data_IF_180677665941
#
_entry.id   IF_180677665941
#
_cell.length_a   1.000
_cell.length_b   1.000
_cell.length_c   1.000
_cell.angle_alpha   90.00
_cell.angle_beta   90.00
_cell.angle_gamma   90.00
#
_symmetry.space_group_name_H-M   'P 1'
#
loop_
_entity.id
_entity.type
_entity.pdbx_description
1 polymer ?
#
# COMPACT_ATOMS: atom_id res chain seq x y z
N UNK A 1 -7.92 -1.67 -21.53
CA UNK A 1 -9.13 -1.98 -21.12
C UNK A 1 -8.83 -3.20 -20.45
N UNK A 2 -9.64 -3.30 -19.28
CA UNK A 2 -10.25 -4.74 -18.52
C UNK A 2 -10.21 -5.49 -19.00
N UNK A 3 -9.26 -6.77 -18.96
CA UNK A 3 -9.93 -8.03 -19.94
C UNK A 3 -9.46 -9.43 -18.59
N UNK A 4 -9.83 -10.62 -18.78
CA UNK A 4 -9.77 -11.94 -18.67
C UNK A 4 -9.36 -13.23 -19.92
N UNK A 5 -8.40 -13.39 -19.73
CA UNK A 5 -7.83 -14.55 -20.69
C UNK A 5 -7.39 -15.73 -20.14
N UNK A 6 -8.27 -17.04 -20.56
CA UNK A 6 -7.75 -18.51 -20.24
C UNK A 6 -6.34 -18.58 -20.55
N UNK A 7 -4.74 -19.46 -19.84
CA UNK A 7 -4.01 -19.41 -20.19
C UNK A 7 -3.17 -20.93 -19.44
N UNK A 8 -2.52 -21.52 -20.13
CA UNK A 8 -2.07 -22.87 -19.45
C UNK A 8 -0.36 -22.64 -19.06
N UNK A 9 0.07 -23.49 -17.98
CA UNK A 9 1.08 -23.05 -17.63
C UNK A 9 2.30 -22.74 -18.00
N UNK A 10 2.42 -23.13 -19.56
CA UNK A 10 3.33 -22.80 -20.61
C UNK A 10 3.86 -21.61 -21.01
N UNK A 11 1.87 -20.79 -21.09
CA UNK A 11 2.07 -19.60 -21.46
C UNK A 11 2.52 -18.03 -20.42
N UNK A 12 2.73 -18.92 -18.69
CA UNK A 12 2.58 -17.80 -17.86
C UNK A 12 4.11 -18.03 -16.90
N UNK A 13 4.62 -19.44 -16.91
CA UNK A 13 5.30 -20.18 -16.38
C UNK A 13 6.54 -18.81 -15.91
N UNK A 14 6.91 -18.13 -17.70
CA UNK A 14 8.26 -17.63 -17.36
C UNK A 14 7.95 -16.25 -16.54
N UNK A 15 6.82 -15.39 -16.70
CA UNK A 15 6.37 -14.45 -16.03
C UNK A 15 5.98 -15.01 -14.84
N UNK A 16 5.91 -15.81 -14.37
CA UNK A 16 6.37 -16.43 -12.72
C UNK A 16 7.53 -16.76 -12.21
N UNK A 17 8.30 -16.90 -12.99
CA UNK A 17 9.75 -17.21 -12.88
C UNK A 17 10.38 -15.74 -12.62
N UNK A 18 9.80 -14.87 -13.21
CA UNK A 18 10.38 -13.29 -13.21
C UNK A 18 10.33 -12.76 -11.81
N UNK A 19 9.20 -12.86 -11.29
CA UNK A 19 8.54 -12.49 -10.28
C UNK A 19 8.67 -13.14 -8.57
N UNK A 20 8.54 -14.37 -8.88
CA UNK A 20 8.39 -15.46 -7.89
C UNK A 20 9.29 -17.19 -8.30
N UNK A 21 10.63 -16.64 -8.13
CA UNK A 21 11.23 -17.82 -8.94
C UNK A 21 11.00 -19.03 -7.08
N UNK A 22 10.90 -19.03 -5.59
CA UNK A 22 10.73 -19.83 -5.50
C UNK A 22 9.52 -20.72 -5.43
N UNK A 23 8.21 -19.69 -6.00
CA UNK A 23 6.80 -20.37 -6.06
C UNK A 23 7.06 -20.95 -7.49
N UNK A 24 8.08 -20.25 -8.31
CA UNK A 24 8.19 -21.27 -10.01
C UNK A 24 8.51 -22.58 -9.52
N UNK A 25 9.86 -22.80 -9.07
CA UNK A 25 10.38 -23.86 -9.02
C UNK A 25 8.99 -25.03 -8.42
N UNK A 26 8.91 -24.37 -7.23
CA UNK A 26 7.57 -25.68 -6.76
C UNK A 26 6.67 -26.17 -8.05
N UNK A 27 5.74 -24.89 -8.51
CA UNK A 27 5.17 -25.27 -9.61
C UNK A 27 5.07 -25.35 -11.07
N UNK A 28 6.74 -25.97 -12.07
CA UNK A 28 7.06 -26.38 -12.73
C UNK A 28 7.60 -27.87 -12.58
N UNK A 29 7.66 -28.38 -11.24
CA UNK A 29 7.60 -29.28 -10.57
C UNK A 29 6.35 -30.34 -11.26
N UNK A 30 5.41 -29.31 -10.46
CA UNK A 30 3.83 -30.52 -10.43
C UNK A 30 3.37 -30.28 -11.48
N UNK A 31 2.89 -28.50 -12.57
CA UNK A 31 2.37 -28.49 -13.65
C UNK A 31 2.95 -29.00 -15.31
N UNK A 32 4.03 -29.62 -15.01
CA UNK A 32 5.03 -29.95 -16.12
C UNK A 32 4.00 -30.86 -17.23
N UNK A 33 2.94 -32.28 -16.75
CA UNK A 33 2.53 -32.77 -17.23
C UNK A 33 0.75 -32.57 -17.36
N UNK A 34 0.33 -31.63 -16.93
CA UNK A 34 -0.91 -31.42 -16.27
C UNK A 34 -1.55 -30.05 -17.23
N UNK A 35 -2.80 -30.47 -17.19
CA UNK A 35 -3.95 -29.21 -18.01
C UNK A 35 -4.82 -28.35 -17.34
N UNK A 36 -3.92 -28.17 -16.11
CA UNK A 36 -4.78 -27.21 -15.15
C UNK A 36 -4.90 -25.39 -16.02
N UNK A 37 -6.22 -25.38 -15.77
CA UNK A 37 -6.09 -23.65 -16.87
C UNK A 37 -5.44 -22.80 -15.14
N UNK A 38 -5.56 -21.77 -15.81
CA UNK A 38 -5.11 -20.44 -15.39
C UNK A 38 -5.98 -19.42 -15.71
N UNK A 39 -6.00 -18.15 -15.36
CA UNK A 39 -6.64 -17.10 -15.99
C UNK A 39 -6.13 -16.22 -15.61
N UNK A 40 -5.25 -15.13 -16.93
CA UNK A 40 -4.84 -14.10 -16.81
C UNK A 40 -5.55 -12.86 -17.09
N UNK A 41 -5.74 -12.14 -15.44
CA UNK A 41 -6.82 -10.75 -15.54
C UNK A 41 -6.05 -9.28 -15.93
N UNK A 42 -6.26 -8.32 -16.51
CA UNK A 42 -5.78 -6.60 -16.38
C UNK A 42 -6.82 -6.21 -15.69
N UNK A 43 -6.59 -5.35 -15.20
CA UNK A 43 -7.38 -4.08 -14.39
C UNK A 43 -6.73 -2.81 -14.94
N UNK A 44 -7.55 -1.97 -15.13
CA UNK A 44 -6.87 -0.41 -15.10
C UNK A 44 -6.97 0.14 -13.54
N UNK A 45 -5.82 1.09 -13.82
CA UNK A 45 -5.83 1.90 -12.37
C UNK A 45 -7.32 2.69 -12.13
N UNK A 46 -7.31 2.34 -10.61
CA UNK A 46 -8.17 2.82 -9.91
C UNK A 46 -9.53 1.57 -10.07
N UNK A 47 -9.62 0.28 -10.84
CA UNK A 47 -10.52 -0.49 -10.47
C UNK A 47 -10.37 -1.71 -9.37
N UNK A 48 -11.93 -1.55 -8.89
CA UNK A 48 -11.76 -2.91 -7.30
C UNK A 48 -11.85 -4.07 -8.07
N UNK A 49 -10.83 -4.97 -7.43
CA UNK A 49 -11.36 -6.25 -8.45
C UNK A 49 -11.88 -7.26 -7.33
N UNK A 50 -11.68 -6.79 -6.03
CA UNK A 50 -12.96 -7.04 -4.54
C UNK A 50 -12.86 -5.80 -3.67
N UNK A 51 -14.20 -6.25 -3.32
CA UNK A 51 -15.12 -4.66 -2.40
C UNK A 51 -15.35 -6.01 -1.52
N UNK A 52 -14.88 -6.06 -0.17
CA UNK A 52 -15.11 -6.82 0.90
C UNK A 52 -15.42 -8.07 0.48
N UNK A 53 -16.17 -8.69 0.68
CA UNK A 53 -16.48 -10.39 0.61
C UNK A 53 -16.84 -10.44 -1.05
N UNK A 54 -16.63 -9.37 -1.77
CA UNK A 54 -17.05 -9.58 -3.33
C UNK A 54 -15.96 -9.43 -4.44
N UNK A 55 -15.45 -10.82 -5.22
CA UNK A 55 -14.57 -10.46 -6.40
C UNK A 55 -15.79 -10.26 -7.08
N UNK A 56 -14.29 -8.98 -8.00
CA UNK A 56 -14.97 -8.78 -9.11
C UNK A 56 -14.10 -9.31 -10.59
N UNK A 57 -14.43 -9.45 -11.57
CA UNK A 57 -14.03 -9.78 -13.36
C UNK A 57 -14.20 -9.20 -13.95
N UNK A 58 -13.30 -9.11 -15.07
CA UNK A 58 -13.52 -8.21 -16.57
C UNK A 58 -14.53 -9.37 -17.17
N UNK A 59 -15.56 -8.70 -17.29
CA UNK A 59 -16.73 -8.91 -18.54
C UNK A 59 -16.27 -8.95 -19.58
N UNK A 60 -17.67 -9.58 -20.64
CA UNK A 60 -16.75 -9.15 -22.33
C UNK A 60 -16.88 -8.26 -22.52
N UNK A 61 -17.41 -7.09 -21.63
CA UNK A 61 -17.35 -5.64 -21.93
C UNK A 61 -16.38 -4.90 -21.63
N UNK A 62 -15.18 -5.02 -20.73
CA UNK A 62 -14.31 -5.15 -19.64
C UNK A 62 -14.70 -4.20 -18.84
N UNK A 63 -16.28 -4.39 -18.52
CA UNK A 63 -16.73 -3.59 -17.24
C UNK A 63 -16.63 -5.01 -16.69
N UNK A 64 -16.38 -4.62 -14.71
CA UNK A 64 -16.67 -5.54 -13.94
C UNK A 64 -17.38 -5.84 -13.17
N UNK A 65 -17.91 -6.89 -13.22
CA UNK A 65 -19.12 -7.83 -13.10
C UNK A 65 -18.68 -8.63 -11.49
N UNK A 66 -19.02 -8.97 -10.78
CA UNK A 66 -19.41 -9.68 -9.70
C UNK A 66 -19.13 -10.60 -9.99
N UNK A 67 -18.53 -11.72 -9.66
CA UNK A 67 -18.05 -13.23 -9.61
C UNK A 67 -18.98 -13.92 -9.90
N UNK A 68 -20.34 -14.00 -8.96
CA UNK A 68 -21.57 -14.88 -8.53
C UNK A 68 -22.59 -14.15 -9.85
N UNK A 69 -22.19 -13.11 -10.57
CA UNK A 69 -23.29 -12.14 -11.33
C UNK A 69 -24.13 -12.93 -12.34
N UNK A 70 -25.17 -12.94 -12.52
CA UNK A 70 -25.41 -13.83 -13.81
C UNK A 70 -25.27 -12.74 -15.20
N UNK A 71 -24.31 -12.01 -15.43
CA UNK A 71 -23.43 -11.17 -16.08
C UNK A 71 -22.06 -12.19 -16.38
N UNK A 72 -21.48 -12.64 -15.53
CA UNK A 72 -20.38 -13.26 -15.31
C UNK A 72 -20.22 -14.35 -16.60
N UNK A 73 -18.97 -14.79 -17.32
CA UNK A 73 -19.13 -15.81 -17.77
C UNK A 73 -19.08 -17.35 -17.58
N UNK A 74 -20.12 -18.24 -17.34
CA UNK A 74 -20.45 -19.50 -16.77
C UNK A 74 -19.03 -20.17 -16.78
N UNK A 75 -18.50 -19.89 -17.65
CA UNK A 75 -16.40 -20.93 -17.63
C UNK A 75 -15.41 -20.32 -16.33
N UNK A 76 -16.14 -18.80 -16.54
CA UNK A 76 -15.18 -17.93 -15.25
C UNK A 76 -15.78 -18.48 -13.80
N UNK A 77 -17.16 -18.26 -13.74
CA UNK A 77 -17.82 -18.91 -12.68
C UNK A 77 -17.16 -20.15 -12.10
N UNK A 78 -17.57 -21.15 -12.91
CA UNK A 78 -17.00 -22.50 -12.80
C UNK A 78 -15.77 -22.92 -12.38
N UNK A 79 -14.76 -22.23 -12.89
CA UNK A 79 -13.42 -22.10 -12.67
C UNK A 79 -12.95 -21.28 -11.26
N UNK A 80 -13.56 -20.17 -11.23
CA UNK A 80 -13.24 -19.18 -10.01
C UNK A 80 -14.00 -18.77 -8.74
N UNK A 81 -15.41 -19.51 -9.36
CA UNK A 81 -16.77 -18.60 -8.22
C UNK A 81 -16.33 -19.62 -6.71
N UNK A 82 -15.66 -20.33 -6.30
CA UNK A 82 -15.12 -20.73 -4.69
C UNK A 82 -14.61 -19.34 -4.08
N UNK A 83 -14.19 -18.13 -5.47
CA UNK A 83 -13.75 -17.08 -4.53
C UNK A 83 -14.92 -15.95 -4.18
N UNK A 84 -16.32 -16.50 -4.31
CA UNK A 84 -17.66 -15.92 -4.50
C UNK A 84 -17.72 -14.95 -3.17
N UNK A 85 -17.62 -15.42 -1.83
CA UNK A 85 -17.17 -14.43 -0.81
C UNK A 85 -16.20 -14.47 -0.08
N UNK A 86 -14.72 -14.45 -1.22
CA UNK A 86 -13.73 -13.80 -0.77
C UNK A 86 -12.82 -13.08 -2.32
N UNK A 87 -11.67 -13.88 -2.96
CA UNK A 87 -11.35 -13.60 -3.66
C UNK A 87 -10.65 -14.59 -4.45
N UNK A 88 -10.85 -15.07 -5.69
CA UNK A 88 -10.12 -16.24 -6.41
C UNK A 88 -8.33 -16.29 -5.63
N UNK A 89 -8.32 -17.18 -5.92
CA UNK A 89 -6.53 -17.17 -5.06
C UNK A 89 -5.36 -16.46 -6.01
N UNK A 90 -5.00 -15.74 -6.10
CA UNK A 90 -4.12 -15.61 -7.26
C UNK A 90 -2.77 -15.00 -6.90
N UNK A 91 -1.87 -14.08 -8.05
CA UNK A 91 -0.47 -13.77 -8.07
C UNK A 91 -0.53 -12.72 -8.80
N UNK A 92 -0.17 -11.50 -8.03
CA UNK A 92 0.76 -10.30 -8.69
C UNK A 92 1.43 -10.80 -9.78
N UNK A 93 1.23 -9.98 -11.19
CA UNK A 93 2.05 -10.48 -12.36
C UNK A 93 2.97 -8.97 -12.95
N UNK A 94 2.32 -8.25 -12.34
CA UNK A 94 2.86 -6.74 -13.00
C UNK A 94 2.13 -5.54 -12.36
N UNK A 95 2.56 -4.47 -11.44
CA UNK A 95 2.26 -3.27 -11.05
C UNK A 95 1.63 -3.87 -9.56
N UNK A 96 2.00 -3.04 -9.15
CA UNK A 96 1.23 -2.63 -7.14
C UNK A 96 -0.55 -3.06 -7.40
N UNK A 97 -1.02 -3.59 -6.54
CA UNK A 97 -2.04 -3.30 -5.64
C UNK A 97 -2.47 -3.14 -4.70
N UNK A 98 -3.84 -2.31 -3.99
CA UNK A 98 -3.73 -1.83 -2.68
C UNK A 98 -4.38 -2.31 -1.94
N UNK A 99 -4.67 -2.93 -0.98
CA UNK A 99 -5.84 -3.70 -0.11
C UNK A 99 -5.79 -2.48 1.27
N UNK A 100 -7.49 -1.73 1.29
CA UNK A 100 -7.48 -0.80 1.77
C UNK A 100 -8.60 -1.20 2.69
N UNK A 101 -9.03 -0.13 3.41
CA UNK A 101 -10.75 0.30 4.39
C UNK A 101 -11.16 1.08 3.27
N UNK A 102 -12.45 1.13 3.47
CA UNK A 102 -13.77 2.48 3.41
C UNK A 102 -14.22 3.21 4.60
N UNK A 103 -13.83 4.31 5.07
CA UNK A 103 -14.01 4.91 6.25
C UNK A 103 -14.98 6.05 5.46
N UNK A 104 -15.54 6.98 6.32
CA UNK A 104 -16.37 7.76 6.27
C UNK A 104 -16.67 8.51 5.54
N UNK A 105 -17.65 9.02 4.74
CA UNK A 105 -17.35 9.33 3.61
C UNK A 105 -16.73 9.29 2.03
N UNK A 106 -16.58 7.85 1.99
CA UNK A 106 -15.80 6.75 1.11
C UNK A 106 -14.01 7.16 1.07
N UNK A 107 -13.69 7.76 2.02
CA UNK A 107 -12.17 7.62 2.36
C UNK A 107 -11.33 6.25 2.68
N UNK A 108 -10.24 6.29 1.42
CA UNK A 108 -9.37 5.02 1.43
C UNK A 108 -8.63 5.49 2.29
N UNK A 109 -8.01 4.32 3.48
CA UNK A 109 -7.08 3.66 4.16
C UNK A 109 -6.66 2.44 3.85
N UNK A 110 -5.07 2.61 3.47
CA UNK A 110 -4.54 2.12 2.87
C UNK A 110 -4.17 1.10 3.87
N UNK A 111 -4.13 -0.44 3.88
CA UNK A 111 -3.66 -1.61 5.06
C UNK A 111 -2.64 -1.92 4.73
N UNK A 112 -2.60 -2.24 3.15
CA UNK A 112 -1.15 -2.59 2.28
C UNK A 112 -0.94 -2.73 1.49
N UNK A 113 0.24 -2.23 0.38
CA UNK A 113 0.21 -2.62 -0.72
C UNK A 113 1.52 -3.53 -1.47
N UNK A 114 0.74 -4.74 -2.29
CA UNK A 114 1.54 -5.62 -3.09
C UNK A 114 1.59 -5.97 -4.35
N UNK A 115 2.93 -5.68 -5.03
CA UNK A 115 3.49 -5.58 -6.09
C UNK A 115 3.82 -7.23 -6.53
N UNK A 116 4.23 -7.14 -7.73
CA UNK A 116 4.75 -8.79 -8.59
C UNK A 116 5.16 -9.69 -7.31
N UNK A 117 4.56 -11.06 -7.95
CA UNK A 117 5.47 -12.09 -6.68
C UNK A 117 4.72 -12.51 -5.69
N UNK A 118 3.50 -11.01 -4.85
CA UNK A 118 3.09 -11.32 -4.00
C UNK A 118 1.41 -12.15 -4.55
N UNK A 119 1.31 -13.46 -3.40
CA UNK A 119 0.42 -14.35 -3.54
C UNK A 119 -0.84 -14.06 -2.35
N UNK A 120 -1.93 -14.02 -2.75
CA UNK A 120 -2.92 -13.35 -2.16
C UNK A 120 -3.99 -14.36 -1.72
N UNK A 121 -4.78 -14.55 -0.74
CA UNK A 121 -5.60 -15.56 -0.13
C UNK A 121 -5.43 -17.16 -0.50
N UNK A 122 -4.24 -17.72 0.46
CA UNK A 122 -3.89 -18.48 0.81
C UNK A 122 -4.52 -19.41 1.44
N UNK A 123 -5.03 -19.06 2.18
CA UNK A 123 -6.16 -19.01 3.12
C UNK A 123 -7.43 -20.72 2.61
N UNK A 124 -7.42 -19.61 1.43
CA UNK A 124 -8.54 -20.74 0.58
C UNK A 124 -8.32 -22.47 0.51
N UNK A 125 -7.19 -22.63 0.44
CA UNK A 125 -6.10 -23.83 0.55
C UNK A 125 -6.24 -25.00 2.08
N UNK A 126 -6.51 -24.07 3.10
CA UNK A 126 -6.72 -24.54 4.56
C UNK A 126 -8.42 -24.21 4.84
N UNK A 127 -9.03 -23.78 3.72
CA UNK A 127 -10.60 -24.01 4.83
C UNK A 127 -10.88 -23.24 5.39
N UNK A 128 -10.00 -21.95 4.96
CA UNK A 128 -10.03 -20.55 6.08
C UNK A 128 -10.41 -19.90 5.48
N UNK A 129 -11.42 -19.55 4.48
CA UNK A 129 -11.64 -18.49 3.48
C UNK A 129 -12.78 -17.25 4.37
N UNK A 130 -13.34 -17.63 5.45
CA UNK A 130 -14.35 -16.99 5.97
C UNK A 130 -13.52 -15.77 7.26
N UNK A 131 -13.00 -14.89 6.98
CA UNK A 131 -11.89 -14.13 7.73
C UNK A 131 -12.76 -12.56 8.14
N UNK A 132 -12.48 -12.42 8.89
CA UNK A 132 -12.62 -10.59 9.11
C UNK A 132 -12.19 -9.84 8.07
N UNK A 133 -10.89 -10.02 8.09
CA UNK A 133 -9.98 -9.57 6.60
C UNK A 133 -10.98 -9.26 5.32
N UNK A 134 -11.54 -10.42 5.03
CA UNK A 134 -12.30 -10.53 3.92
C UNK A 134 -13.68 -10.05 4.31
N UNK A 135 -13.75 -10.22 5.06
CA UNK A 135 -15.28 -8.93 5.38
C UNK A 135 -15.44 -7.29 5.10
N UNK A 136 -13.93 -6.97 5.34
CA UNK A 136 -13.93 -5.52 5.77
C UNK A 136 -13.05 -4.64 4.89
N UNK A 137 -11.68 -5.41 4.12
CA UNK A 137 -11.14 -5.10 3.29
C UNK A 137 -11.26 -5.25 2.14
N UNK A 138 -11.10 -4.03 1.10
CA UNK A 138 -11.17 -3.93 -0.50
C UNK A 138 -9.82 -4.20 -1.23
N UNK A 139 -9.72 -3.90 -2.25
CA UNK A 139 -8.58 -3.97 -3.29
C UNK A 139 -8.60 -3.01 -4.56
N UNK A 140 -7.87 -2.42 -4.95
CA UNK A 140 -7.44 -1.83 -6.42
C UNK A 140 -6.13 -1.85 -7.07
N UNK A 141 -6.55 -2.00 -8.43
CA UNK A 141 -5.82 -1.93 -8.95
C UNK A 141 -5.14 -0.36 -9.08
N UNK A 142 -3.49 -1.15 -8.80
CA UNK A 142 -2.78 -0.03 -8.40
C UNK A 142 -3.28 1.05 -6.74
N UNK A 143 -2.33 1.98 -6.57
CA UNK A 143 -2.26 2.57 -5.15
C UNK A 143 -3.52 3.62 -5.28
N UNK A 144 -4.38 3.49 -4.60
CA UNK A 144 -5.13 4.88 -4.95
C UNK A 144 -5.14 6.08 -3.65
N UNK A 145 -4.57 5.36 -2.28
CA UNK A 145 -4.03 6.26 -1.52
C UNK A 145 -3.10 7.32 -1.66
N UNK A 146 -2.51 7.09 -3.44
CA UNK A 146 -1.50 7.83 -3.83
C UNK A 146 -2.03 9.39 -3.53
N UNK A 147 -1.37 10.39 -3.43
CA UNK A 147 -1.57 11.94 -3.63
C UNK A 147 -0.31 12.91 -3.93
N UNK A 148 -0.61 14.21 -4.85
CA UNK A 148 0.52 14.69 -5.23
C UNK A 148 0.71 15.75 -3.69
N UNK A 149 2.21 15.82 -3.38
CA UNK A 149 2.82 16.80 -2.11
C UNK A 149 2.25 18.26 -2.76
N UNK A 150 2.92 18.76 -3.69
CA UNK A 150 2.08 20.22 -3.68
C UNK A 150 0.76 20.10 -3.16
N UNK A 151 0.45 21.36 -2.85
CA UNK A 151 -1.09 21.69 -2.19
C UNK A 151 -2.33 21.66 -3.97
N UNK A 152 -3.19 20.97 -4.34
CA UNK A 152 -4.05 21.03 -5.69
C UNK A 152 -5.04 21.81 -5.20
N UNK A 153 -5.39 22.16 -4.14
CA UNK A 153 -7.11 22.57 -3.45
C UNK A 153 -7.44 23.73 -4.47
N UNK A 154 -6.51 24.25 -5.76
CA UNK A 154 -6.92 26.36 -5.96
C UNK A 154 -7.90 25.42 -6.94
N UNK A 155 -9.49 26.49 -6.76
CA UNK A 155 -10.57 26.08 -7.38
C UNK A 155 -10.70 26.64 -8.73
N UNK A 156 -9.63 28.23 -8.76
CA UNK A 156 -9.40 28.78 -10.39
C UNK A 156 -8.27 27.72 -11.35
N UNK A 157 -7.37 26.64 -10.76
CA UNK A 157 -6.46 25.78 -11.24
C UNK A 157 -7.00 24.74 -11.95
N UNK A 158 -7.56 24.05 -10.46
CA UNK A 158 -8.64 22.91 -10.87
C UNK A 158 -9.38 22.84 -12.22
N UNK A 159 -10.15 23.91 -12.18
CA UNK A 159 -11.42 24.23 -13.22
C UNK A 159 -10.85 24.17 -14.43
N UNK A 160 -9.52 24.20 -14.54
CA UNK A 160 -9.13 23.94 -16.07
C UNK A 160 -9.11 22.49 -16.67
N UNK A 161 -8.33 21.94 -15.37
CA UNK A 161 -8.54 19.80 -15.64
C UNK A 161 -10.27 19.48 -15.54
N UNK A 162 -10.79 20.21 -14.78
CA UNK A 162 -12.17 19.73 -15.06
C UNK A 162 -12.74 20.04 -16.43
N UNK A 163 -12.79 21.27 -17.16
CA UNK A 163 -12.79 21.49 -18.28
C UNK A 163 -12.24 20.47 -19.50
N UNK A 164 -10.67 20.15 -19.60
CA UNK A 164 -10.39 19.44 -20.01
C UNK A 164 -10.14 18.01 -19.97
N UNK A 165 -10.69 17.83 -18.93
CA UNK A 165 -10.57 15.86 -18.73
C UNK A 165 -11.73 15.61 -18.35
N UNK A 166 -13.08 16.31 -18.15
CA UNK A 166 -14.25 16.04 -18.01
C UNK A 166 -14.57 15.43 -15.98
N UNK A 167 -13.73 16.05 -15.23
CA UNK A 167 -13.83 15.81 -14.39
C UNK A 167 -15.01 16.53 -13.83
N UNK A 168 -15.47 15.58 -12.48
CA UNK A 168 -17.20 15.73 -12.11
C UNK A 168 -16.27 16.24 -10.72
N UNK A 169 -15.34 15.94 -10.09
CA UNK A 169 -15.03 16.03 -8.56
C UNK A 169 -14.32 17.54 -8.83
N UNK A 170 -14.72 18.24 -7.82
CA UNK A 170 -14.55 19.37 -7.31
C UNK A 170 -12.84 19.77 -6.58
N UNK A 171 -11.99 20.47 -5.97
CA UNK A 171 -10.77 20.34 -6.08
C UNK A 171 -10.79 19.98 -4.84
N UNK A 172 -9.59 18.59 -4.70
CA UNK A 172 -9.66 18.08 -3.08
C UNK A 172 -9.11 18.79 -2.18
N UNK A 173 -9.91 18.61 -1.07
CA UNK A 173 -9.27 19.46 0.32
C UNK A 173 -8.34 19.00 0.88
N UNK A 174 -8.31 17.18 1.02
CA UNK A 174 -7.28 16.42 1.55
C UNK A 174 -6.43 15.36 0.62
N UNK A 175 -5.03 14.90 0.91
CA UNK A 175 -4.59 14.42 0.19
C UNK A 175 -5.48 12.61 -0.14
N UNK A 176 -6.34 12.24 0.87
CA UNK A 176 -7.37 11.41 0.46
C UNK A 176 -8.59 11.58 -0.76
N UNK A 177 -8.59 12.39 -0.95
CA UNK A 177 -9.75 12.80 -2.32
C UNK A 177 -8.84 12.90 -3.40
N UNK A 178 -7.67 12.69 -3.47
CA UNK A 178 -6.75 13.00 -4.49
C UNK A 178 -6.91 11.72 -5.72
N UNK A 179 -7.26 10.51 -5.38
CA UNK A 179 -7.66 9.06 -5.91
C UNK A 179 -8.96 9.38 -6.66
N UNK A 180 -10.16 10.24 -6.56
CA UNK A 180 -11.31 10.55 -7.15
C UNK A 180 -10.68 11.02 -8.29
N UNK A 181 -10.34 12.14 -8.48
CA UNK A 181 -9.64 12.82 -9.68
C UNK A 181 -8.84 12.42 -10.74
N UNK A 182 -7.85 11.78 -9.94
CA UNK A 182 -6.60 10.53 -10.29
C UNK A 182 -7.67 9.41 -11.45
N UNK A 183 -8.31 8.89 -10.95
CA UNK A 183 -9.05 7.71 -11.52
C UNK A 183 -10.15 8.62 -12.74
N UNK A 184 -10.41 9.49 -12.51
CA UNK A 184 -11.24 10.30 -13.93
C UNK A 184 -10.14 11.05 -14.68
N UNK A 185 -9.52 11.32 -14.49
CA UNK A 185 -8.76 12.27 -15.36
C UNK A 185 -7.33 10.82 -16.22
N UNK A 186 -7.18 9.32 -15.39
CA UNK A 186 -6.84 8.76 -16.16
C UNK A 186 -7.77 7.78 -16.78
N UNK A 187 -8.65 8.08 -17.06
CA UNK A 187 -10.21 6.92 -17.34
C UNK A 187 -10.45 7.63 -18.76
N UNK A 188 -10.42 9.09 -19.20
CA UNK A 188 -10.23 9.77 -20.56
C UNK A 188 -10.33 9.51 -21.79
N UNK A 189 -9.75 8.75 -21.69
CA UNK A 189 -8.69 8.55 -23.11
C UNK A 189 -7.65 9.32 -23.46
N UNK A 190 -7.48 10.23 -23.01
CA UNK A 190 -6.05 11.16 -23.42
C UNK A 190 -5.01 11.07 -22.58
N UNK A 191 -4.92 9.77 -21.78
CA UNK A 191 -3.75 9.05 -21.53
C UNK A 191 -2.39 8.75 -22.52
N UNK A 192 -1.35 8.97 -22.33
CA UNK A 192 -0.44 8.34 -22.99
C UNK A 192 -0.22 6.80 -22.84
N UNK A 193 -0.55 6.63 -21.56
CA UNK A 193 0.03 4.95 -20.87
C UNK A 193 -0.89 4.10 -21.03
N UNK A 194 -0.89 2.91 -21.42
CA UNK A 194 -1.53 2.24 -21.51
C UNK A 194 -1.70 0.98 -20.17
N UNK A 195 -1.32 1.49 -19.10
CA UNK A 195 -1.12 0.83 -17.15
C UNK A 195 -2.79 -0.15 -17.55
N UNK A 196 -2.10 -0.91 -16.58
CA UNK A 196 -2.77 -2.03 -16.18
C UNK A 196 -2.02 -2.52 -15.10
N UNK A 197 -2.69 -3.18 -14.04
CA UNK A 197 -1.94 -4.57 -13.12
C UNK A 197 -2.14 -5.63 -13.92
N UNK A 198 -1.19 -7.27 -13.66
CA UNK A 198 -1.72 -8.01 -14.12
C UNK A 198 -2.02 -8.76 -13.14
N UNK A 199 -2.66 -9.93 -12.86
CA UNK A 199 -3.46 -11.05 -11.82
C UNK A 199 -3.16 -12.21 -12.58
N UNK A 200 -2.50 -13.30 -11.82
CA UNK A 200 -3.18 -14.48 -12.58
C UNK A 200 -4.01 -15.34 -11.58
N UNK A 201 -5.08 -15.46 -12.13
CA UNK A 201 -5.86 -16.35 -10.85
C UNK A 201 -5.84 -17.61 -11.33
N UNK A 202 -5.60 -18.47 -9.77
CA UNK A 202 -5.74 -20.20 -10.12
C UNK A 202 -7.40 -20.82 -10.14
N UNK A 203 -7.51 -21.65 -11.26
CA UNK A 203 -8.88 -22.55 -11.20
C UNK A 203 -9.52 -23.19 -9.70
N UNK A 204 -10.83 -23.86 -9.75
CA UNK A 204 -11.04 -24.59 -8.40
C UNK A 204 -10.32 -26.12 -8.63
N UNK A 205 -9.84 -26.39 -9.77
CA UNK A 205 -9.20 -27.38 -9.96
C UNK A 205 -7.92 -27.76 -9.66
N UNK A 206 -6.82 -26.66 -9.35
CA UNK A 206 -5.54 -26.38 -8.64
C UNK A 206 -6.02 -26.13 -7.54
N UNK A 207 -6.94 -25.60 -6.82
CA UNK A 207 -7.55 -25.82 -5.33
C UNK A 207 -7.62 -26.92 -4.78
N UNK A 208 -8.46 -27.75 -5.12
CA UNK A 208 -8.45 -29.04 -4.77
C UNK A 208 -7.56 -30.35 -5.11
N UNK A 209 -6.67 -29.87 -6.08
CA UNK A 209 -5.06 -30.75 -6.12
C UNK A 209 -3.86 -30.75 -5.28
N UNK A 210 -4.33 -28.93 -4.56
CA UNK A 210 -3.70 -28.71 -3.38
C UNK A 210 -3.99 -29.01 -2.69
N UNK A 211 -5.55 -29.42 -1.85
CA UNK A 211 -5.91 -29.90 -0.54
C UNK A 211 -5.75 -31.18 -0.59
N UNK A 212 -6.25 -32.32 -1.36
CA UNK A 212 -6.24 -33.24 -1.23
C UNK A 212 -5.16 -34.53 -2.03
N UNK A 213 -4.43 -33.71 -2.90
CA UNK A 213 -3.41 -34.71 -3.93
C UNK A 213 -1.41 -34.44 -2.68
N UNK A 214 -1.40 -35.66 -2.21
CA UNK A 214 -0.31 -35.77 -1.54
C UNK A 214 0.87 -35.21 -2.41
N UNK A 215 0.99 -35.60 -3.79
CA UNK A 215 2.08 -34.67 -4.81
C UNK A 215 2.04 -33.36 -4.57
N UNK A 216 1.51 -32.78 -4.30
CA UNK A 216 0.83 -31.17 -3.79
C UNK A 216 1.70 -30.83 -2.32
N UNK A 217 2.05 -31.55 -1.65
CA UNK A 217 2.13 -31.20 -0.43
C UNK A 217 3.14 -30.33 0.43
N UNK A 218 4.14 -30.36 -0.94
CA UNK A 218 5.20 -29.09 -0.66
C UNK A 218 4.53 -27.68 -1.10
N UNK A 219 4.05 -28.15 -2.17
CA UNK A 219 2.97 -26.30 -2.48
C UNK A 219 2.28 -25.77 -1.02
N UNK A 220 1.53 -26.52 -0.58
CA UNK A 220 0.66 -26.66 0.53
C UNK A 220 1.66 -25.95 1.93
N UNK A 221 3.04 -26.36 2.03
CA UNK A 221 3.70 -26.44 3.31
C UNK A 221 4.11 -24.68 3.06
N UNK A 222 4.71 -24.43 1.66
CA UNK A 222 5.27 -23.25 1.50
C UNK A 222 3.70 -22.16 1.83
N UNK A 223 2.67 -22.16 1.56
CA UNK A 223 1.46 -21.89 1.49
C UNK A 223 1.36 -21.41 2.94
N UNK A 224 1.81 -22.32 3.74
CA UNK A 224 1.31 -22.29 5.35
C UNK A 224 2.63 -21.92 6.01
N UNK A 225 4.18 -21.66 5.50
CA UNK A 225 4.77 -20.97 6.14
C UNK A 225 4.80 -19.69 5.48
N UNK A 226 3.96 -19.35 3.95
CA UNK A 226 4.47 -17.44 3.50
C UNK A 226 2.90 -17.23 5.05
N UNK A 227 2.29 -17.85 5.19
CA UNK A 227 1.17 -17.15 6.41
C UNK A 227 1.47 -16.89 7.41
N UNK A 228 2.18 -18.05 8.01
CA UNK A 228 2.84 -18.14 9.17
C UNK A 228 3.74 -16.78 9.58
N UNK A 229 4.78 -16.56 8.34
CA UNK A 229 5.39 -15.05 8.31
C UNK A 229 4.35 -13.83 8.28
N UNK A 230 3.29 -13.59 7.49
CA UNK A 230 2.70 -12.45 7.37
C UNK A 230 2.17 -12.34 8.50
N UNK A 231 1.53 -13.42 9.46
CA UNK A 231 1.56 -13.12 10.75
C UNK A 231 2.04 -12.61 11.82
N UNK A 232 3.44 -12.83 12.01
CA UNK A 232 4.38 -12.75 13.12
C UNK A 232 4.94 -11.36 13.03
N UNK A 233 4.83 -10.86 11.75
CA UNK A 233 5.05 -9.19 11.92
C UNK A 233 4.14 -8.08 12.10
N UNK A 234 3.34 -8.63 12.80
CA UNK A 234 2.26 -7.49 13.14
C UNK A 234 2.68 -6.75 14.70
N UNK A 235 2.75 -5.55 14.65
CA UNK A 235 3.21 -5.19 16.28
C UNK A 235 1.49 -5.36 17.37
N UNK A 236 0.43 -5.39 16.45
CA UNK A 236 -0.44 -5.51 17.48
C UNK A 236 -1.07 -7.00 17.85
N UNK A 237 0.01 -7.84 17.52
CA UNK A 237 0.33 -9.23 18.36
C UNK A 237 0.26 -9.08 19.51
N UNK A 238 -0.13 -9.91 20.81
CA UNK A 238 -0.42 -9.59 22.01
C UNK A 238 0.42 -9.18 22.52
N UNK A 239 1.86 -9.94 22.50
CA UNK A 239 2.94 -10.13 22.71
C UNK A 239 3.87 -8.60 22.70
N UNK A 240 3.65 -8.10 21.51
CA UNK A 240 4.24 -6.96 21.14
C UNK A 240 3.65 -5.86 21.86
N UNK A 241 1.82 -5.81 22.28
CA UNK A 241 1.12 -4.86 22.66
C UNK A 241 1.92 -4.92 24.06
N UNK A 242 1.93 -5.71 24.92
CA UNK A 242 2.28 -6.12 25.87
C UNK A 242 3.53 -5.26 26.58
N UNK A 243 4.31 -5.28 25.20
CA UNK A 243 5.83 -4.27 25.50
C UNK A 243 5.53 -2.92 25.27
N UNK A 244 5.01 -2.66 24.63
CA UNK A 244 4.36 -1.15 24.31
C UNK A 244 3.98 -0.85 25.52
N UNK A 245 3.12 -1.56 26.38
CA UNK A 245 2.79 -1.14 27.91
C UNK A 245 3.21 -1.33 28.83
N UNK A 246 4.34 -1.95 29.17
CA UNK A 246 5.35 -1.76 29.90
C UNK A 246 6.16 -1.51 30.01
N UNK A 247 6.45 -0.99 28.80
CA UNK A 247 7.15 -0.18 28.29
C UNK A 247 7.63 1.23 29.56
N UNK A 248 9.01 1.45 30.18
CA UNK A 248 9.14 2.24 31.62
C UNK A 248 9.39 4.06 31.02
N UNK A 249 10.66 3.64 30.09
CA UNK A 249 11.31 5.01 29.51
C UNK A 249 10.38 6.03 28.94
N UNK A 250 8.99 5.73 28.57
CA UNK A 250 8.48 6.42 27.98
C UNK A 250 7.26 7.27 28.86
N UNK A 251 7.19 6.97 30.07
CA UNK A 251 6.65 7.40 31.24
C UNK A 251 6.92 8.57 31.45
N UNK A 252 8.14 9.03 31.28
CA UNK A 252 8.59 10.23 31.64
C UNK A 252 8.16 11.69 30.86
N UNK A 253 7.41 11.51 29.62
CA UNK A 253 7.43 12.18 28.57
C UNK A 253 5.35 12.45 28.85
N UNK A 254 5.25 11.36 29.37
CA UNK A 254 3.41 11.84 29.85
C UNK A 254 2.84 11.84 28.13
N UNK A 255 3.15 11.01 27.72
CA UNK A 255 2.35 11.09 26.31
C UNK A 255 0.96 10.44 25.97
N UNK A 256 0.30 11.35 25.51
CA UNK A 256 -1.33 11.33 25.09
C UNK A 256 -0.79 10.02 24.50
N UNK A 257 -2.58 9.29 24.63
CA UNK A 257 -2.70 8.21 24.18
C UNK A 257 -2.73 8.24 22.38
N UNK A 258 -3.20 9.36 22.26
CA UNK A 258 -2.77 9.31 20.36
C UNK A 258 -1.23 9.58 20.23
N UNK A 259 -0.38 10.08 20.83
CA UNK A 259 1.27 9.95 20.79
C UNK A 259 1.47 8.28 20.90
N UNK A 260 1.11 7.70 21.63
CA UNK A 260 1.74 6.41 22.19
C UNK A 260 0.76 4.96 20.53
N UNK A 261 -0.25 5.39 20.51
CA UNK A 261 -0.80 4.83 19.47
C UNK A 261 0.24 5.17 18.06
N UNK A 262 0.15 6.31 17.50
CA UNK A 262 1.22 6.92 17.16
C UNK A 262 2.55 6.45 16.73
N UNK A 263 3.13 6.15 18.23
CA UNK A 263 4.73 5.54 17.90
C UNK A 263 4.41 3.80 17.80
N UNK A 264 3.10 3.20 18.42
CA UNK A 264 2.76 1.56 17.62
C UNK A 264 2.76 1.81 16.38
N UNK A 265 2.43 2.62 15.75
CA UNK A 265 2.03 2.18 14.09
C UNK A 265 3.25 2.69 13.61
N UNK A 266 3.94 3.51 13.91
CA UNK A 266 5.07 3.69 13.32
C UNK A 266 6.37 2.58 13.60
N UNK A 267 6.48 1.96 14.56
CA UNK A 267 7.00 0.53 14.85
C UNK A 267 6.16 -0.50 14.02
N UNK A 268 5.06 -0.49 13.80
CA UNK A 268 4.08 -1.52 12.52
C UNK A 268 4.87 -1.47 11.35
N UNK A 269 4.95 0.33 10.92
CA UNK A 269 5.82 0.30 9.49
C UNK A 269 7.00 0.04 9.99
N UNK A 270 8.35 0.02 10.88
CA UNK A 270 9.33 -0.45 11.26
C UNK A 270 8.88 -2.10 11.02
N UNK A 271 8.14 -2.56 10.95
CA UNK A 271 8.23 -3.98 11.17
C UNK A 271 7.96 -4.74 9.89
N UNK A 272 7.50 -3.70 9.15
CA UNK A 272 7.20 -4.29 7.57
C UNK A 272 5.53 -4.23 7.14
N UNK A 273 4.72 -3.96 8.85
CA UNK A 273 3.46 -4.27 8.71
C UNK A 273 2.83 -3.20 8.61
N UNK A 274 3.02 -2.06 8.97
CA UNK A 274 2.30 -0.96 8.65
C UNK A 274 2.55 0.01 7.45
N UNK A 275 2.24 1.15 6.64
CA UNK A 275 2.38 1.73 5.48
C UNK A 275 2.38 3.36 5.91
N UNK A 276 3.50 3.62 5.17
CA UNK A 276 3.88 4.86 5.32
C UNK A 276 3.78 5.08 3.89
N UNK A 277 4.47 6.70 3.45
CA UNK A 277 4.48 7.01 2.25
C UNK A 277 6.16 7.20 1.99
N UNK A 278 5.84 7.24 0.04
CA UNK A 278 7.41 7.43 -0.35
C UNK A 278 7.13 8.16 -1.56
N UNK A 279 8.07 9.21 -2.08
CA UNK A 279 7.62 9.45 -3.61
C UNK A 279 8.00 8.38 -4.55
N UNK A 280 6.80 8.04 -5.52
CA UNK A 280 7.31 7.23 -6.80
C UNK A 280 7.75 8.20 -7.81
N UNK A 281 9.05 7.17 -8.16
CA UNK A 281 9.88 7.02 -9.35
C UNK A 281 9.71 6.57 -10.96
N UNK A 282 8.57 5.39 -10.82
CA UNK A 282 8.37 5.04 -11.69
C UNK A 282 6.75 4.59 -11.62
N UNK A 283 6.11 3.83 -13.10
CA UNK A 283 4.83 3.80 -13.24
C UNK A 283 4.51 2.30 -12.82
N UNK A 284 4.97 1.97 -11.02
CA UNK A 284 4.60 0.90 -10.55
C UNK A 284 3.57 1.01 -10.14
N UNK A 285 3.20 2.08 -9.22
CA UNK A 285 1.83 2.10 -8.16
C UNK A 285 0.65 3.00 -8.81
N UNK A 286 0.82 3.61 -9.79
CA UNK A 286 -0.06 4.29 -10.81
C UNK A 286 0.70 4.71 -12.44
N UNK A 287 0.18 5.55 -13.01
CA UNK A 287 0.27 6.19 -14.47
C UNK A 287 0.93 7.77 -13.88
N UNK A 288 2.31 7.58 -13.43
CA UNK A 288 2.48 8.77 -12.37
C UNK A 288 3.09 10.08 -13.79
N UNK A 289 3.68 9.67 -14.81
CA UNK A 289 4.07 10.70 -15.72
C UNK A 289 2.75 11.07 -16.49
N UNK A 290 1.54 10.02 -16.60
CA UNK A 290 0.00 11.08 -16.96
C UNK A 290 0.07 12.21 -15.84
N UNK A 291 -0.12 11.63 -14.65
CA UNK A 291 -0.69 12.49 -13.63
C UNK A 291 0.72 13.59 -13.04
N UNK A 292 1.84 13.83 -13.65
CA UNK A 292 2.99 14.89 -12.92
C UNK A 292 2.40 15.66 -14.58
N UNK A 293 2.67 15.12 -15.66
CA UNK A 293 2.31 16.05 -17.27
C UNK A 293 0.88 17.04 -16.71
N UNK A 294 -0.44 16.18 -16.43
CA UNK A 294 -1.50 16.99 -16.21
C UNK A 294 -1.33 18.29 -15.30
N UNK A 295 -0.70 18.05 -14.19
CA UNK A 295 -0.74 19.30 -13.01
C UNK A 295 0.60 19.95 -13.20
N UNK A 296 1.16 19.28 -14.43
CA UNK A 296 2.49 20.77 -14.99
C UNK A 296 1.90 21.73 -15.65
N UNK A 297 1.08 20.76 -17.04
CA UNK A 297 0.86 21.99 -17.90
C UNK A 297 -0.65 22.44 -17.99
N UNK A 298 -1.67 21.12 -17.49
CA UNK A 298 -3.28 21.67 -17.26
C UNK A 298 -3.18 22.73 -16.20
N UNK A 299 -2.99 22.26 -15.14
CA UNK A 299 -3.05 22.84 -13.65
C UNK A 299 -2.10 23.89 -13.63
N UNK A 300 -0.97 23.97 -14.46
CA UNK A 300 -0.01 25.47 -13.91
C UNK A 300 0.76 24.96 -12.41
N UNK A 301 1.10 23.90 -12.16
CA UNK A 301 1.75 23.64 -10.81
C UNK A 301 3.08 24.79 -11.28
N UNK A 302 3.32 25.30 -10.12
CA UNK A 302 4.98 25.96 -9.68
C UNK A 302 5.79 24.89 -9.03
N UNK A 303 5.45 24.15 -8.51
CA UNK A 303 6.32 23.02 -7.66
C UNK A 303 6.56 21.98 -8.44
N UNK A 304 7.65 21.07 -7.82
CA UNK A 304 7.66 19.85 -8.86
C UNK A 304 6.65 18.72 -8.49
N UNK A 305 6.02 18.44 -9.53
CA UNK A 305 4.69 17.43 -9.15
C UNK A 305 4.86 16.26 -8.79
N UNK A 306 5.69 16.31 -7.37
CA UNK A 306 5.97 15.01 -6.44
C UNK A 306 4.79 14.42 -6.20
N UNK A 307 4.53 13.06 -6.79
CA UNK A 307 3.52 12.01 -6.42
C UNK A 307 4.06 11.15 -4.81
N UNK A 308 3.73 11.32 -4.55
CA UNK A 308 3.45 10.29 -2.86
C UNK A 308 2.71 8.93 -3.07
N UNK A 309 3.19 7.97 -2.56
CA UNK A 309 2.63 6.33 -2.82
C UNK A 309 2.77 5.62 -1.55
N UNK A 310 2.08 4.89 -1.18
CA UNK A 310 1.60 4.21 -0.08
C UNK A 310 2.51 2.97 -0.20
N UNK A 311 3.82 2.94 0.66
CA UNK A 311 4.85 1.57 0.91
C UNK A 311 4.75 1.22 1.95
N UNK A 312 5.44 0.24 2.31
CA UNK A 312 5.84 -0.34 3.31
C UNK A 312 7.80 -0.48 3.24
N UNK A 313 8.17 -0.62 4.67
CA UNK A 313 9.54 -0.60 4.63
C UNK A 313 10.25 -2.00 4.70
N UNK A 314 10.39 -2.41 3.53
CA UNK A 314 10.87 -3.81 3.75
C UNK A 314 12.28 -3.70 3.10
N UNK A 315 12.59 -2.81 2.30
CA UNK A 315 14.29 -2.78 1.41
C UNK A 315 15.34 -2.53 2.25
N UNK A 316 16.71 -2.87 2.82
CA UNK A 316 17.45 -2.83 2.74
C UNK A 316 18.31 -0.73 2.56
N UNK A 317 18.11 0.01 3.29
CA UNK A 317 18.45 1.50 2.35
C UNK A 317 17.07 2.11 1.67
N UNK A 318 16.03 1.33 1.98
CA UNK A 318 15.09 2.21 1.28
C UNK A 318 14.27 3.43 2.78
N UNK A 319 14.00 4.32 2.31
CA UNK A 319 13.49 4.82 3.36
C UNK A 319 11.75 5.03 2.96
N UNK A 320 10.84 5.62 4.04
CA UNK A 320 9.33 6.22 4.37
C UNK A 320 9.01 7.14 4.97
N UNK A 321 7.93 7.58 4.68
CA UNK A 321 7.65 8.89 5.37
C UNK A 321 6.46 8.27 6.23
N UNK A 322 5.76 8.88 7.56
CA UNK A 322 4.78 8.96 8.09
C UNK A 322 4.66 10.93 8.20
N UNK A 323 3.13 11.36 7.53
CA UNK A 323 2.75 12.52 7.99
C UNK A 323 1.81 12.45 9.44
N UNK A 324 2.32 12.86 10.23
CA UNK A 324 1.63 13.27 11.26
C UNK A 324 -0.16 13.97 11.06
N UNK A 325 -0.44 14.66 10.19
CA UNK A 325 -1.39 15.10 9.45
C UNK A 325 -2.01 14.58 8.48
N UNK A 326 -1.94 13.09 8.60
CA UNK A 326 -2.98 12.47 7.57
C UNK A 326 -2.61 10.80 8.34
N UNK A 327 -3.38 10.68 9.19
CA UNK A 327 -3.52 9.23 9.56
C UNK A 327 -3.67 8.69 9.02
N UNK A 328 -3.34 7.15 9.25
CA UNK A 328 -3.85 6.01 8.83
C UNK A 328 -4.90 5.32 9.63
N UNK A 329 -5.62 4.38 9.03
CA UNK A 329 -6.87 3.86 9.88
C UNK A 329 -6.73 3.59 10.95
N UNK A 330 -5.72 2.76 11.13
CA UNK A 330 -4.78 2.42 12.77
C UNK A 330 -4.73 2.54 13.55
N UNK A 331 -5.04 4.70 13.51
CA UNK A 331 -4.71 4.91 14.71
C UNK A 331 -5.94 4.65 15.54
N UNK A 332 -6.80 4.42 16.35
CA UNK A 332 -8.22 4.62 17.06
C UNK A 332 -7.89 5.37 17.93
N UNK A 333 -6.89 5.89 18.41
CA UNK A 333 -7.28 6.90 19.66
C UNK A 333 -7.68 8.38 19.20
N UNK A 334 -8.28 9.12 19.49
CA UNK A 334 -8.83 10.60 19.25
C UNK A 334 -7.47 11.31 19.70
N UNK A 335 -7.41 12.50 18.38
CA UNK A 335 -6.57 13.59 18.80
C UNK A 335 -7.44 14.64 19.80
N UNK A 336 -7.27 14.65 21.18
CA UNK A 336 -8.31 15.27 22.13
C UNK A 336 -7.64 17.03 21.47
N UNK A 337 -8.82 17.51 21.84
CA UNK A 337 -8.48 19.19 20.67
C UNK A 337 -8.23 20.25 21.83
N UNK A 338 -6.55 19.55 21.83
CA UNK A 338 -5.26 20.19 22.82
C UNK A 338 -5.11 21.26 21.81
N UNK A 339 -4.80 22.54 21.95
CA UNK A 339 -4.16 24.00 21.65
C UNK A 339 -2.68 24.01 21.23
N UNK A 340 -2.35 22.61 21.20
CA UNK A 340 -0.72 22.28 20.77
C UNK A 340 -0.50 22.50 19.29
N UNK A 341 0.69 23.22 19.40
CA UNK A 341 0.68 23.07 17.78
C UNK A 341 1.72 21.36 17.32
N UNK A 342 1.32 21.17 15.76
CA UNK A 342 1.79 20.10 15.36
C UNK A 342 3.24 19.56 15.69
N UNK A 343 4.08 21.02 15.80
CA UNK A 343 5.81 21.11 16.20
C UNK A 343 5.58 20.27 17.55
N UNK A 344 5.20 20.84 18.56
CA UNK A 344 5.42 20.54 19.88
C UNK A 344 4.79 18.80 19.97
N UNK A 345 4.02 18.53 18.93
CA UNK A 345 3.20 17.34 18.93
C UNK A 345 4.28 16.12 18.14
N UNK A 346 4.70 16.83 17.07
CA UNK A 346 6.37 15.84 16.89
C UNK A 346 7.24 15.79 17.51
N UNK A 347 7.89 17.10 18.67
CA UNK A 347 8.87 16.85 19.63
C UNK A 347 8.44 16.03 20.69
N UNK A 348 7.04 16.06 21.12
CA UNK A 348 6.90 15.14 21.87
C UNK A 348 6.98 13.13 21.19
N UNK A 349 6.15 13.21 20.07
CA UNK A 349 6.32 12.05 19.23
C UNK A 349 8.07 11.64 19.49
N UNK A 350 8.83 12.37 19.03
CA UNK A 350 10.45 12.66 18.70
C UNK A 350 11.25 11.36 20.45
N UNK A 351 10.45 12.40 20.93
CA UNK A 351 11.28 11.81 22.45
C UNK A 351 11.04 10.31 22.74
N UNK A 352 9.10 10.11 22.20
CA UNK A 352 8.52 8.79 23.18
C UNK A 352 8.79 7.64 21.54
N UNK A 353 9.11 8.03 20.88
CA UNK A 353 10.02 6.73 19.95
C UNK A 353 11.52 6.97 20.55
N UNK A 354 12.14 7.39 20.44
CA UNK A 354 13.71 7.30 21.72
C UNK A 354 13.52 6.70 21.86
N UNK A 355 12.76 6.67 23.51
CA UNK A 355 12.59 6.60 24.34
C UNK A 355 12.48 4.68 24.07
N UNK A 356 11.22 4.65 23.10
CA UNK A 356 10.76 2.93 22.79
C UNK A 356 11.96 2.31 21.86
N UNK A 357 12.67 3.22 21.46
CA UNK A 357 14.10 2.56 20.69
C UNK A 357 15.22 1.77 21.99
N UNK A 358 15.54 2.87 22.55
CA UNK A 358 16.44 3.00 23.34
C UNK A 358 16.18 1.52 24.59
N UNK A 359 14.93 1.31 24.80
CA UNK A 359 14.47 0.16 25.54
C UNK A 359 14.17 -0.76 24.86
N UNK A 360 13.78 -1.18 23.95
CA UNK A 360 14.10 -2.08 22.86
C UNK A 360 14.88 -2.83 22.45
N UNK A 361 16.10 -1.99 22.29
CA UNK A 361 17.37 -2.12 22.44
C UNK A 361 18.45 -2.81 23.63
N UNK A 362 17.63 -2.92 24.79
CA UNK A 362 18.42 -3.46 25.54
C UNK A 362 19.14 -4.96 25.60
N UNK A 363 19.63 -5.23 25.77
CA UNK A 363 20.44 -6.70 25.75
C UNK A 363 20.17 -7.73 26.76
N UNK A 364 19.33 -6.96 27.99
CA UNK A 364 18.88 -8.21 28.92
C UNK A 364 17.05 -7.52 28.97
N UNK A 365 16.66 -7.07 27.91
CA UNK A 365 15.62 -6.27 28.20
C UNK A 365 14.24 -7.39 27.79
N UNK A 366 13.26 -7.42 27.52
CA UNK A 366 11.97 -7.92 27.49
C UNK A 366 11.77 -8.24 26.02
N UNK A 367 12.42 -7.14 25.16
CA UNK A 367 12.03 -7.07 23.44
C UNK A 367 13.29 -8.18 22.96
N UNK A 368 14.11 -8.77 24.06
CA UNK A 368 15.63 -8.92 23.13
C UNK A 368 15.30 -10.12 22.17
N UNK A 369 15.78 -10.28 21.31
CA UNK A 369 15.62 -11.35 20.16
C UNK A 369 14.46 -11.15 19.54
N UNK A 370 13.30 -10.31 19.80
CA UNK A 370 12.22 -10.22 19.05
C UNK A 370 12.19 -8.77 17.86
N UNK A 371 10.61 -9.03 17.10
CA UNK A 371 10.79 -8.72 15.51
C UNK A 371 11.52 -7.19 16.31
N UNK A 372 10.97 -6.75 17.27
CA UNK A 372 10.74 -5.42 17.97
C UNK A 372 12.39 -4.76 18.50
N UNK A 373 12.85 -5.63 18.79
CA UNK A 373 14.69 -5.53 18.89
C UNK A 373 15.20 -5.26 17.72
N UNK A 374 15.31 -6.18 16.92
CA UNK A 374 15.52 -6.06 15.64
C UNK A 374 15.74 -4.43 14.99
N UNK A 375 14.61 -4.76 14.65
CA UNK A 375 13.66 -3.23 13.74
C UNK A 375 14.43 -1.97 14.77
N UNK A 376 14.40 -1.98 16.08
CA UNK A 376 14.88 -1.21 16.80
C UNK A 376 16.67 -1.04 16.67
N UNK A 377 16.84 -1.75 16.56
CA UNK A 377 18.54 -1.50 16.19
C UNK A 377 18.96 -0.74 14.49
N UNK A 378 18.11 -1.40 13.60
CA UNK A 378 18.46 -1.37 12.35
C UNK A 378 17.55 -0.05 11.94
N UNK A 379 16.46 0.40 12.14
CA UNK A 379 16.17 1.42 11.81
C UNK A 379 16.16 3.33 12.78
N UNK A 380 16.72 3.90 11.79
CA UNK A 380 16.85 5.16 12.03
C UNK A 380 15.40 6.29 11.78
N UNK A 381 15.52 7.27 12.98
CA UNK A 381 14.11 7.93 12.88
C UNK A 381 14.85 9.75 12.45
N UNK A 382 14.23 9.90 11.28
CA UNK A 382 14.79 11.65 11.24
C UNK A 382 13.57 12.69 11.29
N UNK A 383 13.23 13.47 11.63
CA UNK A 383 11.91 14.43 12.17
C UNK A 383 12.40 15.78 11.15
N UNK A 384 10.98 16.03 10.36
CA UNK A 384 11.28 17.00 9.74
C UNK A 384 9.51 17.99 9.61
N UNK A 385 9.75 19.25 10.33
CA UNK A 385 8.73 20.59 9.92
C UNK A 385 9.17 21.08 8.96
N UNK A 386 8.16 21.86 8.45
CA UNK A 386 8.31 23.05 7.43
C UNK A 386 8.77 24.69 7.99
N UNK A 387 8.30 25.12 9.51
CA UNK A 387 8.73 26.16 9.91
C UNK A 387 10.21 25.82 11.02
N UNK A 388 10.47 24.44 10.91
CA UNK A 388 12.18 23.94 11.60
C UNK A 388 12.95 24.81 11.09
N UNK A 389 13.60 25.56 12.59
CA UNK A 389 15.21 26.20 12.03
C UNK A 389 16.43 25.47 11.87
N UNK A 390 16.07 23.95 12.14
CA UNK A 390 17.02 22.85 12.71
C UNK A 390 17.56 22.88 14.60
N UNK A 391 16.63 23.92 14.76
CA UNK A 391 17.22 23.53 16.86
C UNK A 391 16.24 22.27 16.50
N UNK A 392 16.83 21.65 17.79
CA UNK A 392 15.87 20.32 18.57
C UNK A 392 16.04 19.31 17.65
N UNK A 393 16.99 19.14 16.83
CA UNK A 393 17.04 17.62 15.84
C UNK A 393 15.95 17.21 14.83
N UNK A 394 14.72 18.11 14.53
CA UNK A 394 13.82 18.65 13.54
C UNK A 394 14.53 18.97 12.84
N UNK A 395 14.24 18.78 11.75
CA UNK A 395 15.30 19.46 10.59
C UNK A 395 14.01 19.68 9.21
N UNK A 396 14.45 21.36 8.46
CA UNK A 396 13.81 21.47 7.66
C UNK A 396 13.47 20.41 6.07
N UNK A 397 12.66 20.62 5.84
CA UNK A 397 12.30 19.35 4.65
C UNK A 397 13.50 20.23 3.08
N UNK A 398 14.00 20.80 3.42
CA UNK A 398 14.46 21.46 2.10
C UNK A 398 15.77 20.48 2.11
N UNK A 399 16.29 19.85 3.30
CA UNK A 399 17.45 19.05 3.23
C UNK A 399 17.23 17.80 2.22
N UNK A 400 16.22 17.47 2.08
CA UNK A 400 15.39 16.04 1.23
C UNK A 400 16.22 16.06 -0.01
N UNK A 401 16.15 17.58 -0.31
CA UNK A 401 16.72 17.49 -1.80
C UNK A 401 18.19 16.98 -1.98
N UNK A 402 18.96 17.19 -0.80
CA UNK A 402 20.32 16.08 -0.67
C UNK A 402 19.85 14.66 -0.13
N UNK A 403 19.24 14.53 0.40
CA UNK A 403 19.21 13.43 1.92
C UNK A 403 18.48 12.34 0.86
N UNK A 404 17.69 12.54 -0.08
CA UNK A 404 16.60 11.70 -1.31
C UNK A 404 16.48 12.36 -2.13
N UNK A 405 16.80 11.90 -3.07
CA UNK A 405 16.79 12.33 -4.28
C UNK A 405 15.54 12.38 -5.22
N UNK A 406 14.63 11.36 -4.70
CA UNK A 406 13.08 10.75 -5.19
C UNK A 406 12.38 12.03 -5.18
N UNK A 407 12.70 13.35 -4.22
CA UNK A 407 12.06 14.45 -3.77
C UNK A 407 11.98 15.28 -5.27
N UNK A 408 13.65 14.99 -5.96
CA UNK A 408 13.26 15.68 -7.42
C UNK A 408 13.09 15.48 -8.52
N UNK A 409 12.41 13.92 -8.58
CA UNK A 409 12.29 13.13 -9.03
C UNK A 409 11.02 13.73 -10.35
N UNK A 410 10.61 13.83 -12.06
CA UNK A 410 9.84 14.42 -12.66
C UNK A 410 9.91 13.18 -13.72
N UNK A 411 8.76 13.42 -14.57
CA UNK A 411 8.84 13.42 -15.76
C UNK A 411 8.79 14.73 -16.24
N UNK A 412 8.51 15.49 -15.87
CA UNK A 412 8.49 17.07 -16.61
C UNK A 412 9.81 18.14 -16.48
N UNK A 413 10.19 18.47 -18.07
CA UNK A 413 11.49 18.80 -18.15
C UNK A 413 11.74 20.38 -17.79
N UNK A 414 10.88 21.06 -16.88
CA UNK A 414 10.20 22.26 -16.21
C UNK A 414 11.29 22.52 -15.11
N UNK A 415 12.40 23.58 -14.97
CA UNK A 415 12.55 23.75 -13.59
C UNK A 415 11.78 24.56 -12.05
N UNK A 416 11.10 23.34 -11.61
CA UNK A 416 10.25 23.71 -10.41
C UNK A 416 10.96 23.95 -9.23
N UNK A 417 9.76 24.38 -8.25
CA UNK A 417 10.93 24.69 -6.68
C UNK A 417 9.90 23.02 -5.87
N UNK A 418 10.76 22.73 -5.00
CA UNK A 418 10.22 22.06 -3.85
C UNK A 418 9.40 22.53 -3.27
N UNK A 419 8.20 21.55 -2.81
CA UNK A 419 6.70 22.20 -2.21
C UNK A 419 7.62 21.56 -0.34
N UNK A 420 8.51 22.26 0.13
CA UNK A 420 9.09 22.28 1.08
C UNK A 420 7.81 22.17 2.38
N UNK A 421 6.75 23.35 2.16
CA UNK A 421 5.41 23.53 3.04
C UNK A 421 4.50 23.03 2.58
N UNK A 422 4.43 21.72 2.27
CA UNK A 422 3.53 20.61 1.57
C UNK A 422 3.08 20.46 3.09
N UNK A 423 1.55 19.76 3.27
CA UNK A 423 0.68 19.57 4.48
C UNK A 423 1.46 17.91 5.08
N UNK A 424 2.37 17.69 4.24
CA UNK A 424 3.52 16.35 4.69
C UNK A 424 4.43 16.68 5.62
N UNK A 425 4.71 18.00 5.36
CA UNK A 425 6.09 18.64 5.99
C UNK A 425 5.16 19.19 7.65
N UNK A 426 3.95 19.07 7.75
CA UNK A 426 3.41 20.01 9.14
C UNK A 426 3.68 19.15 10.30
N UNK A 427 4.38 17.72 10.09
CA UNK A 427 4.98 17.19 11.14
C UNK A 427 4.77 15.67 10.47
N UNK A 428 6.45 15.51 10.14
CA UNK A 428 6.90 14.23 9.25
C UNK A 428 7.73 13.43 10.13
N UNK A 429 7.58 12.16 10.54
CA UNK A 429 9.01 11.27 10.50
C UNK A 429 8.88 10.24 9.41
N UNK A 430 10.54 10.46 8.67
CA UNK A 430 11.24 9.57 8.01
C UNK A 430 11.91 8.17 8.93
N UNK A 431 11.68 7.57 8.30
CA UNK A 431 11.60 5.77 8.68
C UNK A 431 12.91 5.36 7.96
N UNK A 432 14.07 4.84 8.44
CA UNK A 432 15.34 4.46 6.86
C UNK A 432 15.71 3.08 7.83
N UNK A 433 16.18 2.06 6.66
CA UNK A 433 16.84 0.78 7.41
C UNK A 433 18.15 0.96 6.58
#
# INVERSE_FOLDING_TARGET
MNRIEKVSWNEIKNKINAVNPSIYQVLDELLSDTQIPFFLAHYRFGEHFGIKNHAYLPGKSGKLERIDSFNTDNELFQHLGYGKNSLPLGIILDKYCEWHYFGEEERIFPDCVQGPGAIFNMQIVFDEDQTVDNNVLSVSSGALSSFLLPNIGCQRKHTRVQKYFNVSHPPPKSPYEHYRIFKEVLQDGFTSTNWHSQILYFSEQFIDEVKRNDKWLKLKLYFSEALRKKLTKNTYDSSCNDLFLSARKVNRFRPTPFIMDTAKYIFNICMGSGIGVKPAIDEQYLPVSDVQRIYNTCYGLEYTPTVMVPSSLEEKNDSVYYPLQCPFAKINTFKTNQSNSTLTELETLKNVLLAYQEEFTEEKGDAFGSSLYKVSKETQFTFYHYKSDGQNLIKNPNVLLEEDSRFLFSYCNNATTFSSDAKLFRGCVRLSR
#
